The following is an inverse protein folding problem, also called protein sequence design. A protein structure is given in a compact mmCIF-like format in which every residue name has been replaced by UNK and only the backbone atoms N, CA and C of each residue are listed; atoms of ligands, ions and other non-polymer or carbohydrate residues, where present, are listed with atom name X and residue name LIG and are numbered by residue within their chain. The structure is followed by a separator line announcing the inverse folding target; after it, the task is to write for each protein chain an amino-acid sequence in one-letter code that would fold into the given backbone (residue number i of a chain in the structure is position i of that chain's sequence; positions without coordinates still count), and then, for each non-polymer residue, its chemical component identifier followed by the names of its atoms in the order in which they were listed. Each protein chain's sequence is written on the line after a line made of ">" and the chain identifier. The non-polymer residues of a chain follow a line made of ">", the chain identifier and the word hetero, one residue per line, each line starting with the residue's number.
data_IF_072413311753
#
_entry.id   IF_072413311753
#
_cell.length_a   1.000
_cell.length_b   1.000
_cell.length_c   1.000
_cell.angle_alpha   90.00
_cell.angle_beta   90.00
_cell.angle_gamma   90.00
#
_symmetry.space_group_name_H-M   'P 1'
#
loop_
_entity.id
_entity.type
_entity.pdbx_description
1 polymer ?
#
# COMPACT_ATOMS: atom_id res chain seq x y z
N UNK A 1 -14.29 15.02 3.18
CA UNK A 1 -12.70 13.91 3.81
C UNK A 1 -12.03 15.04 2.96
N UNK A 2 -10.91 15.19 4.04
CA UNK A 2 -9.47 15.56 3.85
C UNK A 2 -8.79 15.00 2.48
N UNK A 3 -7.90 15.82 1.87
CA UNK A 3 -7.69 15.59 0.70
C UNK A 3 -6.54 14.75 0.46
N UNK A 4 -5.35 14.83 0.10
CA UNK A 4 -4.80 13.64 -0.40
C UNK A 4 -3.60 13.27 0.45
N UNK A 5 -3.17 12.10 0.77
CA UNK A 5 -2.59 11.74 2.04
C UNK A 5 -0.95 11.29 1.40
N UNK A 6 -0.04 11.45 1.83
CA UNK A 6 1.23 10.56 1.18
C UNK A 6 1.46 9.83 2.11
N UNK A 7 2.00 8.71 1.82
CA UNK A 7 2.46 7.44 2.48
C UNK A 7 3.56 7.13 1.88
N UNK A 8 4.42 6.99 2.73
CA UNK A 8 5.70 6.43 2.15
C UNK A 8 5.71 4.96 2.05
N UNK A 9 6.08 4.03 1.24
CA UNK A 9 6.23 2.64 1.02
C UNK A 9 7.46 2.59 1.32
N UNK A 10 8.13 1.75 2.48
CA UNK A 10 9.54 0.77 2.30
C UNK A 10 9.50 -0.10 1.35
N UNK A 11 10.91 -0.39 1.17
CA UNK A 11 11.62 -1.22 0.37
C UNK A 11 11.66 -2.84 1.38
N UNK A 12 10.79 -4.13 0.68
CA UNK A 12 10.47 -5.12 0.92
C UNK A 12 9.36 -4.80 1.80
N UNK A 13 8.38 -3.91 1.92
CA UNK A 13 7.09 -4.16 2.12
C UNK A 13 5.96 -5.49 1.65
N UNK A 14 6.00 -5.93 2.57
CA UNK A 14 4.97 -7.49 1.75
C UNK A 14 3.21 -6.87 1.58
N UNK A 15 2.87 -7.34 0.61
CA UNK A 15 1.37 -7.98 0.15
C UNK A 15 1.01 -8.17 1.86
N UNK A 16 -0.13 -7.11 1.79
CA UNK A 16 -1.10 -7.46 3.10
C UNK A 16 -0.59 -6.76 4.35
N UNK A 17 -0.02 -6.15 3.95
CA UNK A 17 1.04 -5.46 5.34
C UNK A 17 0.00 -3.59 5.30
N UNK A 18 -0.30 -3.59 7.00
CA UNK A 18 -1.37 -2.25 7.21
C UNK A 18 -0.28 -1.15 7.40
N UNK A 19 -0.49 0.10 6.60
CA UNK A 19 0.01 1.03 7.27
C UNK A 19 -1.11 2.05 7.96
N UNK A 20 -0.70 2.65 9.27
CA UNK A 20 -1.71 3.27 9.62
C UNK A 20 -1.32 4.87 9.98
N UNK A 21 -2.49 5.31 9.28
CA UNK A 21 -2.84 6.91 8.98
C UNK A 21 -2.93 7.53 10.03
N UNK A 22 -2.58 8.49 10.89
CA UNK A 22 -3.50 8.69 12.82
C UNK A 22 -4.30 10.12 12.15
N UNK A 23 -4.88 9.96 12.64
CA UNK A 23 -5.98 11.09 12.89
C UNK A 23 -6.10 11.34 11.19
N UNK A 24 -6.17 10.69 10.38
CA UNK A 24 -6.93 10.87 8.98
C UNK A 24 -8.43 9.85 9.11
N UNK A 25 -8.65 9.31 10.05
CA UNK A 25 -10.17 8.63 9.79
C UNK A 25 -10.88 8.93 9.94
N UNK A 26 -12.50 8.72 10.35
CA UNK A 26 -13.64 9.44 10.30
C UNK A 26 -13.81 10.26 11.76
N UNK A 27 -14.27 11.57 12.10
CA UNK A 27 -14.51 12.22 13.19
C UNK A 27 -15.25 11.46 13.88
N UNK A 28 -14.87 11.55 15.45
CA UNK A 28 -15.60 11.16 16.65
C UNK A 28 -16.96 12.13 17.04
N UNK A 29 -17.86 11.12 17.06
CA UNK A 29 -19.27 12.40 17.16
C UNK A 29 -19.56 13.14 18.32
N UNK A 30 -18.53 12.73 19.40
CA UNK A 30 -18.83 13.27 21.06
C UNK A 30 -17.84 14.23 21.11
N UNK A 31 -16.27 13.93 20.46
CA UNK A 31 -15.21 15.03 20.36
C UNK A 31 -15.24 15.60 19.30
N UNK A 32 -15.45 17.22 19.63
CA UNK A 32 -15.26 17.76 18.38
C UNK A 32 -13.26 18.76 18.37
N UNK A 33 -12.99 18.06 17.01
CA UNK A 33 -11.88 17.69 16.66
C UNK A 33 -10.64 16.37 16.85
N UNK A 34 -11.29 15.90 17.34
CA UNK A 34 -10.86 14.12 17.89
C UNK A 34 -11.49 13.51 16.03
N UNK A 35 -10.18 12.88 15.74
CA UNK A 35 -9.93 11.88 14.62
C UNK A 35 -9.75 10.35 14.92
N UNK A 36 -10.28 9.60 14.27
CA UNK A 36 -10.32 8.19 13.89
C UNK A 36 -8.87 8.22 13.04
N UNK A 37 -8.22 6.53 12.79
CA UNK A 37 -6.86 6.32 12.20
C UNK A 37 -7.61 5.91 10.67
N UNK A 38 -7.46 6.26 9.26
CA UNK A 38 -7.07 5.26 8.55
C UNK A 38 -5.99 4.51 8.49
N UNK A 39 -6.52 2.70 8.03
CA UNK A 39 -5.46 1.66 7.63
C UNK A 39 -5.67 1.72 6.08
N UNK A 40 -4.40 1.87 5.84
CA UNK A 40 -4.27 1.41 4.57
C UNK A 40 -3.44 -0.43 3.90
N UNK A 41 -4.14 -0.91 3.56
CA UNK A 41 -3.96 -2.16 3.38
C UNK A 41 -2.75 -2.52 2.16
N UNK A 42 -1.71 -2.76 1.98
CA UNK A 42 -1.22 -2.88 0.99
C UNK A 42 -1.50 -4.41 0.11
N UNK A 43 -1.76 -3.68 -1.69
CA UNK A 43 -1.93 -5.02 -2.38
C UNK A 43 -1.55 -5.02 -3.61
N UNK A 44 -0.38 -5.71 -3.75
CA UNK A 44 0.38 -5.68 -4.99
C UNK A 44 -0.22 -6.97 -5.90
N UNK A 45 -0.52 -5.91 -6.50
CA UNK A 45 -1.63 -6.42 -8.43
C UNK A 45 -0.67 -7.18 -9.48
N UNK A 46 -0.78 -8.14 -9.71
CA UNK A 46 0.04 -8.40 -10.98
C UNK A 46 -0.64 -8.01 -12.14
N UNK A 47 0.72 -7.90 -13.57
CA UNK A 47 0.24 -7.96 -14.53
C UNK A 47 -0.56 -8.65 -15.25
N UNK A 48 -1.46 -8.44 -15.75
CA UNK A 48 -2.59 -9.83 -16.57
C UNK A 48 -1.59 -10.49 -17.93
N UNK A 49 -0.86 -9.78 -18.54
CA UNK A 49 -0.19 -9.83 -19.71
C UNK A 49 1.27 -9.40 -19.29
N UNK A 50 2.71 -10.19 -20.52
CA UNK A 50 4.06 -9.56 -19.94
C UNK A 50 4.36 -10.04 -21.35
N UNK A 51 5.44 -9.23 -21.97
CA UNK A 51 6.12 -9.00 -22.94
C UNK A 51 7.38 -9.57 -22.74
N UNK A 52 8.20 -10.43 -23.62
CA UNK A 52 9.26 -11.38 -23.68
C UNK A 52 10.31 -11.37 -22.75
N UNK A 53 10.72 -9.64 -22.87
CA UNK A 53 11.48 -9.21 -21.90
C UNK A 53 11.29 -9.18 -20.84
N UNK A 54 10.11 -8.57 -20.09
CA UNK A 54 9.52 -8.71 -18.68
C UNK A 54 9.57 -10.20 -18.15
N UNK A 55 9.15 -11.43 -19.13
CA UNK A 55 9.20 -13.12 -19.35
C UNK A 55 11.21 -13.18 -18.25
N UNK A 56 11.85 -12.58 -19.26
CA UNK A 56 13.06 -13.00 -18.91
C UNK A 56 13.64 -12.29 -17.63
N UNK A 57 13.00 -11.12 -17.37
CA UNK A 57 13.70 -10.62 -15.62
C UNK A 57 12.79 -11.06 -14.64
N UNK A 58 11.84 -11.85 -14.73
CA UNK A 58 11.37 -12.92 -13.95
C UNK A 58 11.87 -14.01 -14.20
N UNK A 59 12.11 -14.61 -15.04
CA UNK A 59 13.02 -15.84 -15.13
C UNK A 59 14.54 -15.67 -14.15
N UNK A 60 15.43 -14.86 -14.68
CA UNK A 60 16.21 -13.93 -13.85
C UNK A 60 15.91 -14.07 -12.37
N UNK A 61 15.19 -13.30 -12.23
CA UNK A 61 15.18 -13.32 -10.57
C UNK A 61 14.55 -14.32 -9.84
N UNK A 62 13.85 -15.46 -10.78
CA UNK A 62 13.18 -17.03 -10.23
C UNK A 62 14.65 -17.54 -9.31
N UNK A 63 15.51 -17.56 -10.89
CA UNK A 63 17.19 -18.03 -11.16
C UNK A 63 18.15 -17.90 -9.37
N UNK A 64 17.79 -16.47 -9.59
CA UNK A 64 18.30 -15.59 -8.42
C UNK A 64 18.19 -15.91 -6.51
N UNK A 65 17.16 -16.71 -6.76
CA UNK A 65 16.34 -16.69 -5.25
C UNK A 65 16.35 -18.49 -5.24
#
# INVERSE_FOLDING_TARGET
>A
MTGDVKLKIPAGAQNGQKFRLRGKGMPKLRHKNEYGDLYAQLEVKLPKSITPEQRTLFEKLRDMG
#
